data_IF_361664266635
#
_entry.id   IF_361664266635
#
_cell.length_a   1.000
_cell.length_b   1.000
_cell.length_c   1.000
_cell.angle_alpha   90.00
_cell.angle_beta   90.00
_cell.angle_gamma   90.00
#
_symmetry.space_group_name_H-M   'P 1'
#
loop_
_entity.id
_entity.type
_entity.pdbx_description
1 polymer ?
#
# COMPACT_ATOMS: atom_id res chain seq x y z
N UNK A 1 17.27 30.08 -20.58
CA UNK A 1 15.95 30.26 -20.43
C UNK A 1 15.20 29.33 -19.99
N UNK A 2 13.88 29.54 -19.11
CA UNK A 2 13.60 29.05 -18.64
C UNK A 2 12.45 28.01 -19.11
N UNK A 3 12.56 27.13 -19.69
CA UNK A 3 11.62 26.08 -20.35
C UNK A 3 10.09 26.27 -19.67
N UNK A 4 9.22 26.27 -20.84
CA UNK A 4 7.70 27.01 -20.32
C UNK A 4 7.02 25.69 -20.71
N UNK A 5 5.60 25.80 -20.25
CA UNK A 5 4.86 24.21 -20.52
C UNK A 5 3.71 24.87 -20.53
N UNK A 6 2.82 24.54 -21.46
CA UNK A 6 1.03 24.04 -20.97
C UNK A 6 0.79 22.76 -20.62
N UNK A 7 -0.97 23.50 -19.86
CA UNK A 7 -0.78 22.38 -19.17
C UNK A 7 -1.16 21.22 -19.36
N UNK A 8 -1.28 20.86 -20.96
CA UNK A 8 -1.27 19.43 -21.19
C UNK A 8 0.21 18.74 -20.61
N UNK A 9 1.45 19.95 -21.25
CA UNK A 9 2.79 18.77 -20.81
C UNK A 9 3.32 19.07 -18.95
N UNK A 10 2.87 20.00 -18.60
CA UNK A 10 2.45 19.72 -17.14
C UNK A 10 1.99 18.64 -16.32
N UNK A 11 0.11 18.39 -17.11
CA UNK A 11 0.26 16.88 -16.86
C UNK A 11 0.70 16.10 -16.71
N UNK A 12 1.12 15.86 -18.07
CA UNK A 12 1.98 14.94 -18.43
C UNK A 12 3.24 14.50 -17.71
N UNK A 13 4.18 15.46 -17.45
CA UNK A 13 5.05 15.49 -16.36
C UNK A 13 4.36 14.81 -15.33
N UNK A 14 3.88 15.53 -14.57
CA UNK A 14 2.80 14.46 -13.38
C UNK A 14 2.64 13.29 -13.47
N UNK A 15 2.22 12.86 -14.68
CA UNK A 15 1.65 11.78 -15.05
C UNK A 15 0.17 11.47 -14.94
N UNK A 16 -0.55 12.63 -15.08
CA UNK A 16 -2.04 12.95 -14.85
C UNK A 16 -2.76 13.45 -15.76
N UNK A 17 -4.38 13.85 -16.16
CA UNK A 17 -5.36 14.27 -16.69
C UNK A 17 -4.70 15.66 -16.44
N UNK A 18 -4.58 16.54 -17.91
CA UNK A 18 -5.01 17.55 -17.64
C UNK A 18 -6.13 18.47 -16.50
N UNK A 19 -7.21 17.93 -16.65
CA UNK A 19 -8.43 18.15 -15.90
C UNK A 19 -7.78 18.10 -14.47
N UNK A 20 -7.41 17.16 -13.83
CA UNK A 20 -6.65 17.08 -12.76
C UNK A 20 -5.38 17.82 -12.32
N UNK A 21 -4.47 18.07 -12.89
CA UNK A 21 -3.59 18.85 -12.97
C UNK A 21 -4.45 20.87 -12.67
N UNK A 22 -5.05 20.59 -13.40
CA UNK A 22 -6.06 22.31 -13.54
C UNK A 22 -6.34 22.23 -12.23
N UNK A 23 -7.27 21.09 -11.61
CA UNK A 23 -8.34 20.71 -10.56
C UNK A 23 -7.03 21.04 -9.12
N UNK A 24 -5.48 20.58 -9.44
CA UNK A 24 -4.26 20.63 -8.81
C UNK A 24 -4.37 22.53 -8.46
N UNK A 25 -4.21 23.12 -9.59
CA UNK A 25 -3.79 24.29 -9.42
C UNK A 25 -4.92 25.47 -9.10
N UNK A 26 -6.20 24.93 -8.86
CA UNK A 26 -6.97 25.62 -8.50
C UNK A 26 -7.58 25.41 -6.80
N UNK A 27 -6.60 24.63 -6.28
CA UNK A 27 -6.72 23.91 -4.82
C UNK A 27 -5.23 24.58 -4.19
N UNK A 28 -4.52 25.16 -5.27
CA UNK A 28 -2.78 25.39 -4.41
C UNK A 28 -1.89 24.20 -4.49
N UNK A 29 -2.51 22.53 -4.56
CA UNK A 29 -1.90 21.76 -4.78
C UNK A 29 -0.67 21.42 -5.71
N UNK A 30 -0.77 22.28 -7.08
CA UNK A 30 0.62 22.68 -7.94
C UNK A 30 0.86 24.03 -8.05
N UNK A 31 2.00 23.94 -8.60
CA UNK A 31 2.65 25.57 -8.75
C UNK A 31 1.43 26.30 -9.64
N UNK A 32 1.80 27.47 -9.08
CA UNK A 32 0.60 28.78 -9.92
C UNK A 32 0.98 29.02 -11.59
N UNK A 33 0.11 29.12 -12.35
CA UNK A 33 0.44 29.57 -13.63
C UNK A 33 1.47 31.36 -13.65
N UNK A 34 2.37 31.64 -14.90
CA UNK A 34 2.89 32.72 -14.84
C UNK A 34 2.06 33.86 -14.92
N UNK A 35 1.77 34.86 -14.89
CA UNK A 35 1.22 35.69 -15.00
C UNK A 35 1.15 35.94 -16.71
N UNK A 36 2.50 35.85 -17.67
CA UNK A 36 2.32 36.44 -19.00
C UNK A 36 1.72 34.52 -19.57
N UNK A 37 0.97 35.27 -20.44
CA UNK A 37 0.21 33.91 -21.51
C UNK A 37 1.43 33.30 -22.77
N UNK A 38 1.02 32.13 -23.29
CA UNK A 38 1.47 31.91 -24.18
C UNK A 38 1.36 32.76 -26.03
N UNK A 39 1.67 32.86 -26.99
CA UNK A 39 1.13 33.24 -28.22
C UNK A 39 -0.01 33.13 -28.79
N UNK A 40 -1.03 31.87 -27.80
CA UNK A 40 -2.52 31.89 -28.10
C UNK A 40 -3.29 31.98 -26.95
N UNK A 41 -2.73 32.86 -25.79
CA UNK A 41 -3.12 33.21 -25.34
C UNK A 41 -3.70 32.22 -23.62
N UNK A 42 -3.11 31.60 -24.05
CA UNK A 42 -3.26 30.23 -23.09
C UNK A 42 -1.87 30.04 -21.35
N UNK A 43 -2.61 29.85 -20.17
CA UNK A 43 -1.59 29.85 -19.25
C UNK A 43 -0.49 28.94 -19.51
N UNK A 44 0.44 29.42 -18.83
CA UNK A 44 2.05 28.48 -19.28
C UNK A 44 2.45 28.27 -17.89
N UNK A 45 3.39 27.53 -17.58
CA UNK A 45 3.74 27.24 -16.38
C UNK A 45 5.64 27.13 -16.66
N UNK A 46 6.17 27.48 -15.11
CA UNK A 46 8.17 27.02 -15.55
C UNK A 46 8.18 25.69 -15.24
N UNK A 47 8.29 25.35 -15.91
CA UNK A 47 8.58 23.47 -16.00
C UNK A 47 9.75 23.40 -14.95
N UNK A 48 10.78 23.59 -14.44
CA UNK A 48 11.44 23.63 -13.36
C UNK A 48 10.72 23.87 -12.27
N UNK A 49 10.13 24.86 -12.03
CA UNK A 49 9.08 24.56 -10.52
C UNK A 49 8.41 23.82 -10.96
N UNK A 50 7.53 22.92 -11.94
CA UNK A 50 6.78 22.04 -11.94
C UNK A 50 7.04 20.39 -11.69
N UNK A 51 8.54 20.39 -12.36
CA UNK A 51 9.32 19.70 -11.55
C UNK A 51 9.72 19.11 -10.47
N UNK A 52 10.07 20.55 -9.61
CA UNK A 52 10.53 20.45 -8.43
C UNK A 52 9.54 20.67 -6.95
N UNK A 53 8.28 20.84 -7.84
CA UNK A 53 6.93 21.07 -7.02
C UNK A 53 6.90 19.34 -6.31
N UNK A 54 6.41 19.48 -4.79
CA UNK A 54 6.23 18.60 -4.29
C UNK A 54 4.82 17.97 -4.19
N UNK A 55 4.47 16.83 -4.89
CA UNK A 55 3.32 16.19 -5.79
C UNK A 55 2.64 15.97 -4.59
N UNK A 56 1.48 16.26 -3.99
CA UNK A 56 0.33 15.77 -3.06
C UNK A 56 0.34 14.25 -3.31
N UNK A 57 0.51 13.58 -2.69
CA UNK A 57 -0.24 11.87 -2.99
C UNK A 57 0.93 10.76 -3.52
N UNK A 58 2.70 11.92 -4.63
CA UNK A 58 3.23 11.22 -4.66
C UNK A 58 4.22 10.12 -3.60
N UNK A 59 4.15 10.28 -2.34
CA UNK A 59 5.43 9.71 -1.71
C UNK A 59 4.29 7.82 -1.40
N UNK A 60 3.19 8.16 -1.87
CA UNK A 60 2.60 6.43 -1.94
C UNK A 60 2.67 5.81 -3.31
N UNK A 61 3.73 6.00 -3.76
CA UNK A 61 4.25 5.23 -5.09
C UNK A 61 5.73 3.92 -5.01
N UNK A 62 5.68 3.23 -5.13
CA UNK A 62 6.67 2.06 -4.75
C UNK A 62 7.68 2.87 -5.22
N UNK A 63 8.29 3.94 -5.44
CA UNK A 63 9.36 4.65 -6.19
C UNK A 63 10.22 5.43 -4.84
N UNK A 64 8.75 5.69 -4.03
CA UNK A 64 9.69 6.40 -2.64
C UNK A 64 9.71 5.45 -1.28
N UNK A 65 9.69 4.43 -1.79
CA UNK A 65 10.35 3.23 -0.68
C UNK A 65 12.10 3.52 -0.99
N UNK A 66 11.99 4.39 0.32
CA UNK A 66 13.43 4.41 0.21
C UNK A 66 14.42 3.63 1.26
N UNK A 67 15.17 3.16 1.50
CA UNK A 67 15.96 2.03 2.38
C UNK A 67 15.12 1.52 3.40
N UNK A 68 14.62 2.75 4.18
CA UNK A 68 13.93 2.25 5.49
C UNK A 68 12.51 1.72 5.21
N UNK A 69 11.85 2.12 4.16
CA UNK A 69 10.74 1.90 3.89
C UNK A 69 10.74 -0.02 3.37
N UNK A 70 11.51 -0.29 2.36
CA UNK A 70 11.96 -1.33 2.31
C UNK A 70 12.96 -2.57 3.56
N UNK A 71 13.72 -1.80 4.50
CA UNK A 71 13.71 -2.53 5.95
C UNK A 71 12.78 -3.20 6.61
N UNK A 72 11.39 -2.00 6.55
CA UNK A 72 10.35 -2.19 7.52
C UNK A 72 9.66 -2.72 6.64
N UNK A 73 9.51 -3.61 5.71
CA UNK A 73 8.79 -4.26 4.67
C UNK A 73 9.09 -5.75 4.57
N UNK A 74 10.93 -5.89 5.00
CA UNK A 74 11.63 -6.97 5.40
C UNK A 74 11.30 -7.43 6.68
N UNK A 75 11.45 -6.86 7.94
CA UNK A 75 10.96 -6.91 9.55
C UNK A 75 9.24 -7.35 9.21
N UNK A 76 8.40 -6.64 8.70
CA UNK A 76 7.21 -7.38 8.80
C UNK A 76 7.00 -8.31 7.98
N UNK A 77 7.72 -8.87 6.53
CA UNK A 77 7.74 -10.12 6.20
C UNK A 77 8.14 -10.75 6.93
N UNK A 78 9.11 -11.14 8.11
CA UNK A 78 9.81 -12.33 9.11
C UNK A 78 9.10 -12.04 10.11
N UNK A 79 8.29 -11.14 10.66
CA UNK A 79 7.08 -11.07 11.57
C UNK A 79 6.39 -11.87 10.77
N UNK A 80 5.69 -11.83 9.67
CA UNK A 80 5.00 -12.56 9.13
C UNK A 80 5.23 -13.98 9.25
N UNK A 81 6.25 -14.36 8.77
CA UNK A 81 6.52 -15.78 8.62
C UNK A 81 6.86 -16.74 9.80
N UNK A 82 7.23 -15.61 11.13
CA UNK A 82 7.08 -16.45 12.15
C UNK A 82 5.61 -16.24 12.81
N UNK A 83 4.64 -15.76 12.90
CA UNK A 83 3.34 -15.75 12.74
C UNK A 83 2.71 -17.30 12.09
N UNK A 84 3.01 -17.29 10.73
CA UNK A 84 2.74 -18.64 10.40
C UNK A 84 3.27 -20.03 10.74
N UNK A 85 4.82 -19.83 11.08
CA UNK A 85 4.85 -20.99 11.90
C UNK A 85 4.66 -20.69 13.46
N UNK A 86 4.02 -20.16 14.29
CA UNK A 86 3.18 -20.08 15.35
C UNK A 86 1.89 -20.92 15.00
N UNK A 87 1.26 -20.70 14.16
CA UNK A 87 -0.30 -20.81 13.44
C UNK A 87 0.01 -22.19 13.24
N UNK A 88 1.50 -22.97 12.38
CA UNK A 88 1.21 -24.43 12.31
C UNK A 88 1.54 -24.47 13.33
N UNK A 89 2.15 -24.90 14.17
CA UNK A 89 2.30 -25.18 16.03
C UNK A 89 1.23 -25.36 16.21
N UNK A 90 0.27 -24.12 16.67
CA UNK A 90 -0.80 -24.32 17.65
C UNK A 90 -1.93 -25.13 16.26
N UNK A 91 -1.95 -25.50 15.45
CA UNK A 91 -2.48 -26.74 14.70
C UNK A 91 -2.44 -27.86 14.85
N UNK A 92 -1.09 -28.25 14.95
CA UNK A 92 -1.03 -29.08 15.57
C UNK A 92 -1.02 -29.90 17.21
N UNK A 93 -1.11 -28.92 17.92
CA UNK A 93 -1.30 -28.59 19.39
C UNK A 93 -2.58 -28.97 19.27
N UNK A 94 -3.50 -28.58 18.49
CA UNK A 94 -4.78 -28.81 18.68
C UNK A 94 -5.34 -30.09 17.98
N UNK A 95 -4.54 -30.69 17.03
CA UNK A 95 -4.76 -32.21 16.93
C UNK A 95 -4.65 -33.17 17.64
N UNK A 96 -3.39 -33.00 18.48
CA UNK A 96 -2.74 -34.10 19.30
C UNK A 96 -3.84 -33.99 20.72
N UNK A 97 -4.43 -32.89 21.08
CA UNK A 97 -5.53 -32.13 21.54
C UNK A 97 -6.62 -33.07 21.66
N UNK A 98 -7.36 -33.02 20.17
CA UNK A 98 -8.15 -33.83 19.66
C UNK A 98 -8.03 -35.41 19.43
N UNK A 99 -6.94 -35.97 19.39
CA UNK A 99 -6.62 -37.27 19.68
C UNK A 99 -6.61 -37.91 20.95
N UNK A 100 -6.16 -37.07 22.17
CA UNK A 100 -6.37 -37.42 23.67
C UNK A 100 -7.37 -37.18 23.72
N UNK A 101 -8.78 -36.64 23.24
CA UNK A 101 -10.03 -36.50 23.22
C UNK A 101 -10.49 -35.76 23.58
N UNK A 102 -9.66 -34.32 23.84
CA UNK A 102 -10.17 -32.72 24.40
C UNK A 102 -10.89 -32.54 23.65
N UNK A 103 -11.85 -31.64 24.76
CA UNK A 103 -13.04 -30.88 24.45
C UNK A 103 -12.59 -29.34 23.60
N UNK A 104 -13.12 -29.55 22.17
CA UNK A 104 -13.00 -28.42 20.72
C UNK A 104 -12.99 -27.05 22.05
N UNK A 105 -13.75 -26.93 22.56
CA UNK A 105 -14.60 -25.82 23.31
C UNK A 105 -13.25 -25.25 24.09
N UNK A 106 -12.40 -26.15 24.82
CA UNK A 106 -11.31 -25.85 25.73
C UNK A 106 -10.22 -25.56 24.85
N UNK A 107 -9.48 -26.00 23.99
CA UNK A 107 -8.57 -25.74 23.17
C UNK A 107 -9.05 -25.28 22.55
N UNK A 108 -10.00 -24.76 21.65
CA UNK A 108 -10.13 -23.53 21.12
C UNK A 108 -9.66 -22.12 22.27
N UNK A 109 -10.18 -21.90 23.22
CA UNK A 109 -10.30 -21.03 24.07
C UNK A 109 -8.81 -21.01 24.93
N UNK A 110 -8.00 -22.00 24.92
CA UNK A 110 -6.51 -22.13 24.99
C UNK A 110 -5.59 -21.23 23.94
N UNK A 111 -6.23 -21.72 22.58
CA UNK A 111 -5.44 -21.48 20.96
C UNK A 111 -5.65 -19.83 21.41
N UNK A 112 -6.63 -19.33 22.01
CA UNK A 112 -7.04 -18.13 21.78
C UNK A 112 -7.82 -17.70 20.79
N UNK A 113 -8.36 -18.72 19.72
CA UNK A 113 -9.30 -18.74 18.59
C UNK A 113 -10.71 -19.45 19.05
N UNK A 114 -11.24 -18.58 17.80
CA UNK A 114 -13.01 -18.94 17.91
C UNK A 114 -13.19 -20.49 17.52
N UNK A 115 -14.27 -21.18 18.25
CA UNK A 115 -14.54 -22.38 18.20
C UNK A 115 -14.95 -22.96 16.42
N UNK A 116 -15.02 -21.99 15.65
CA UNK A 116 -15.47 -22.13 14.07
C UNK A 116 -14.10 -22.77 13.64
N UNK A 117 -13.10 -21.97 13.82
CA UNK A 117 -11.52 -21.48 13.43
C UNK A 117 -11.11 -23.24 14.05
N UNK A 118 -10.73 -22.99 15.28
CA UNK A 118 -10.71 -24.75 15.45
C UNK A 118 -11.24 -25.48 14.70
N UNK A 119 -12.58 -25.88 14.14
CA UNK A 119 -13.35 -27.11 13.88
C UNK A 119 -12.42 -26.60 12.04
N UNK A 120 -12.49 -25.60 11.58
CA UNK A 120 -11.73 -25.58 10.43
C UNK A 120 -10.44 -26.17 10.06
N UNK A 121 -9.49 -25.46 11.18
CA UNK A 121 -7.94 -26.31 11.49
C UNK A 121 -8.12 -27.78 11.36
N UNK A 122 -9.29 -28.40 12.07
CA UNK A 122 -9.21 -29.80 12.01
C UNK A 122 -9.52 -30.56 10.95
N UNK A 123 -10.68 -29.83 9.63
CA UNK A 123 -11.14 -30.08 8.05
C UNK A 123 -9.97 -30.22 7.78
N UNK A 124 -8.78 -29.19 7.38
CA UNK A 124 -8.12 -28.67 6.27
C UNK A 124 -7.19 -30.10 6.47
N UNK A 125 -7.79 -31.57 6.72
CA UNK A 125 -6.86 -32.49 6.60
C UNK A 125 -6.66 -33.05 4.79
N UNK A 126 -5.71 -33.08 3.96
CA UNK A 126 -5.67 -34.10 2.98
C UNK A 126 -6.21 -35.40 2.97
N UNK A 127 -7.12 -35.93 2.71
CA UNK A 127 -7.89 -37.18 3.01
C UNK A 127 -7.09 -38.05 2.74
N UNK A 128 -6.64 -38.86 3.61
CA UNK A 128 -4.98 -40.03 3.31
C UNK A 128 -6.31 -40.73 1.97
N UNK A 129 -5.26 -41.10 0.53
CA UNK A 129 -5.40 -41.97 -0.23
C UNK A 129 -4.80 -43.58 0.29
#
# INVERSE_FOLDING_TARGET
>A
MTETWTSDECARAWGVKTPTWLGYVSRGQAPAPRPTRDGEGRRVWDADQVRSFPRPGAGRSRVGAGPEAETLLAEMREVAAEIDELRGRQRELLRAGKERGLEILAMARALGVSRQTAYSWLQDQPRGT
#
